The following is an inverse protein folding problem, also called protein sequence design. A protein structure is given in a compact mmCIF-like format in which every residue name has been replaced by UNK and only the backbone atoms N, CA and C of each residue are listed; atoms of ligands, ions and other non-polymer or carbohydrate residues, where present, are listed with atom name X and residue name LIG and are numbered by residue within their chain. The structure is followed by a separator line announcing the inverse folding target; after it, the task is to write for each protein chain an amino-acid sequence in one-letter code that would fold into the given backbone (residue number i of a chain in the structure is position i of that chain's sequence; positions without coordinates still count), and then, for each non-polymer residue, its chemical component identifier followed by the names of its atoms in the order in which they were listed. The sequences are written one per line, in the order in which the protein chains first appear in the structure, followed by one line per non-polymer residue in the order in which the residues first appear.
data_IF_204025807657
#
_entry.id   IF_204025807657
#
_cell.length_a   1.000
_cell.length_b   1.000
_cell.length_c   1.000
_cell.angle_alpha   90.00
_cell.angle_beta   90.00
_cell.angle_gamma   90.00
#
_symmetry.space_group_name_H-M   'P 1'
#
loop_
_entity.id
_entity.type
_entity.pdbx_description
1 polymer ?
#
# COMPACT_ATOMS: atom_id res chain seq x y z
N UNK A 1 -17.06 3.96 24.84
CA UNK A 1 -15.33 3.05 23.95
C UNK A 1 -16.11 2.23 23.15
N UNK A 2 -15.00 2.16 22.18
CA UNK A 2 -15.66 0.96 20.69
C UNK A 2 -14.58 -0.08 21.38
N UNK A 3 -14.54 -0.94 21.64
CA UNK A 3 -13.58 -2.19 21.79
C UNK A 3 -14.39 -2.79 20.90
N UNK A 4 -14.73 -3.00 19.30
CA UNK A 4 -15.27 -4.23 18.64
C UNK A 4 -15.19 -3.66 17.00
N UNK A 5 -14.60 -3.49 16.40
CA UNK A 5 -14.37 -2.90 14.96
C UNK A 5 -13.69 -3.28 14.57
N UNK A 6 -12.65 -4.53 14.57
CA UNK A 6 -11.75 -4.84 13.61
C UNK A 6 -11.83 -6.52 13.22
N UNK A 7 -11.81 -6.57 12.03
CA UNK A 7 -12.62 -8.11 11.31
C UNK A 7 -11.55 -8.89 11.12
N UNK A 8 -11.59 -10.31 11.38
CA UNK A 8 -10.98 -11.22 10.25
C UNK A 8 -9.57 -11.84 11.07
N UNK A 9 -8.72 -12.43 10.69
CA UNK A 9 -7.84 -13.19 11.26
C UNK A 9 -7.04 -12.20 12.16
N UNK A 10 -6.04 -12.84 13.06
CA UNK A 10 -5.31 -11.82 14.00
C UNK A 10 -4.15 -10.81 13.42
N UNK A 11 -3.88 -11.05 12.24
CA UNK A 11 -2.90 -10.38 11.36
C UNK A 11 -3.57 -9.22 10.59
N UNK A 12 -4.72 -9.86 9.97
CA UNK A 12 -5.81 -8.42 9.54
C UNK A 12 -6.09 -7.67 10.25
N UNK A 13 -6.58 -8.24 11.59
CA UNK A 13 -6.75 -7.06 12.82
C UNK A 13 -5.71 -6.43 12.92
N UNK A 14 -4.58 -6.92 13.18
CA UNK A 14 -3.43 -6.06 13.42
C UNK A 14 -3.03 -4.69 12.29
N UNK A 15 -2.92 -5.43 10.67
CA UNK A 15 -2.74 -4.27 10.19
C UNK A 15 -4.01 -3.48 10.15
N UNK A 16 -5.29 -3.90 10.22
CA UNK A 16 -6.57 -2.78 10.01
C UNK A 16 -6.05 -1.93 11.67
N UNK A 17 -5.68 -2.18 12.72
CA UNK A 17 -5.11 -1.26 14.08
C UNK A 17 -4.18 -0.08 13.51
N UNK A 18 -3.24 -0.61 12.99
CA UNK A 18 -1.67 0.14 12.51
C UNK A 18 -2.58 1.29 11.50
N UNK A 19 -3.32 0.41 10.53
CA UNK A 19 -4.10 2.01 9.47
C UNK A 19 -4.71 2.66 10.36
N UNK A 20 -5.78 2.79 11.28
CA UNK A 20 -6.28 3.46 12.08
C UNK A 20 -5.63 4.60 13.01
N UNK A 21 -4.18 4.31 13.35
CA UNK A 21 -3.65 4.51 14.52
C UNK A 21 -2.69 5.98 13.05
N UNK A 22 -2.19 5.36 12.04
CA UNK A 22 -1.87 6.25 11.11
C UNK A 22 -2.57 7.27 10.36
N UNK A 23 -3.99 6.99 10.43
CA UNK A 23 -4.55 7.69 10.03
C UNK A 23 -4.78 9.59 9.61
N UNK A 24 -4.45 10.01 10.99
CA UNK A 24 -4.24 11.28 11.21
C UNK A 24 -2.57 11.93 9.97
N UNK A 25 -1.96 10.64 10.00
CA UNK A 25 -0.74 11.26 9.12
C UNK A 25 -0.92 11.18 7.97
N UNK A 26 -1.65 9.81 7.47
CA UNK A 26 -1.90 9.98 6.13
C UNK A 26 -3.07 11.26 5.70
N UNK A 27 -3.52 11.59 6.24
CA UNK A 27 -4.63 12.30 5.60
C UNK A 27 -3.79 14.16 5.53
N UNK A 28 -2.72 14.58 6.28
CA UNK A 28 -1.72 15.50 6.02
C UNK A 28 -0.88 15.45 5.03
N UNK A 29 -0.10 14.05 4.37
CA UNK A 29 0.68 13.94 3.56
C UNK A 29 0.00 13.91 2.18
N UNK A 30 0.38 15.07 1.39
CA UNK A 30 0.02 14.75 -0.27
C UNK A 30 0.00 13.79 -0.77
N UNK A 31 -0.56 12.86 -1.64
CA UNK A 31 0.15 12.28 -2.36
C UNK A 31 -0.32 10.61 -2.06
N UNK A 32 -0.82 10.69 -0.27
CA UNK A 32 -0.84 9.39 0.19
C UNK A 32 -2.08 8.83 0.29
N UNK A 33 -2.64 7.56 -0.02
CA UNK A 33 -4.22 6.83 0.26
C UNK A 33 -3.82 5.72 0.48
N UNK A 34 -4.98 5.76 1.63
CA UNK A 34 -5.29 4.36 2.22
C UNK A 34 -6.27 3.33 1.64
N UNK A 35 -6.01 2.43 1.11
CA UNK A 35 -5.92 1.89 -0.51
C UNK A 35 -6.81 0.63 0.51
N UNK A 36 -7.67 0.12 0.44
CA UNK A 36 -7.95 -1.52 0.87
C UNK A 36 -7.44 -1.84 2.20
N UNK A 37 -7.16 -0.82 3.22
CA UNK A 37 -6.60 -1.04 4.51
C UNK A 37 -5.11 -1.29 4.55
N UNK A 38 -4.47 -1.30 3.40
CA UNK A 38 -2.98 -0.64 3.27
C UNK A 38 -2.00 0.33 3.07
N UNK A 39 -1.11 0.42 3.48
CA UNK A 39 -0.32 1.74 3.12
C UNK A 39 -0.04 2.11 1.34
N UNK A 40 -0.24 3.07 0.67
CA UNK A 40 -0.22 2.81 -0.49
C UNK A 40 0.29 4.38 -1.36
N UNK A 41 0.79 3.90 -2.82
CA UNK A 41 1.34 5.13 -3.53
C UNK A 41 0.55 5.28 -4.92
N UNK A 42 0.44 6.38 -5.28
CA UNK A 42 0.28 6.77 -6.83
C UNK A 42 1.52 7.18 -7.40
N UNK A 43 2.52 7.67 -6.64
CA UNK A 43 3.53 8.00 -7.58
C UNK A 43 5.03 7.69 -6.94
N UNK A 44 5.47 6.43 -7.10
CA UNK A 44 6.67 5.88 -6.18
C UNK A 44 8.00 6.54 -6.20
N UNK A 45 8.18 7.35 -7.27
CA UNK A 45 9.14 8.37 -7.23
C UNK A 45 9.32 9.60 -6.32
N UNK A 46 8.15 10.38 -5.94
CA UNK A 46 7.83 11.14 -4.84
C UNK A 46 7.62 10.04 -3.59
N UNK A 47 6.70 9.00 -3.49
CA UNK A 47 6.91 8.60 -2.18
C UNK A 47 7.95 7.92 -1.84
N UNK A 48 8.98 7.63 -2.47
CA UNK A 48 10.62 6.97 -2.07
C UNK A 48 10.69 5.48 -1.87
N UNK A 49 11.39 5.21 -3.12
CA UNK A 49 11.65 3.72 -2.53
C UNK A 49 12.28 3.18 -1.52
N UNK A 50 13.29 4.12 -0.29
CA UNK A 50 13.50 3.45 0.53
C UNK A 50 12.31 3.39 2.11
N UNK A 51 11.28 4.23 1.57
CA UNK A 51 10.56 4.40 2.20
C UNK A 51 9.17 3.12 1.82
N UNK A 52 9.30 3.02 0.54
CA UNK A 52 8.30 1.91 -0.26
C UNK A 52 9.21 0.49 0.62
N UNK A 53 10.23 0.02 0.88
CA UNK A 53 10.87 -1.07 1.18
C UNK A 53 10.88 -1.14 2.17
N UNK A 54 11.11 -0.08 3.48
CA UNK A 54 10.74 -0.38 4.85
C UNK A 54 9.04 -0.41 4.71
N UNK A 55 7.99 0.21 4.41
CA UNK A 55 6.91 -0.52 4.60
C UNK A 55 6.60 -1.97 4.23
N UNK A 56 7.21 -2.27 3.04
CA UNK A 56 7.23 -3.53 2.39
C UNK A 56 7.68 -4.56 3.56
N UNK A 57 8.75 -4.05 4.36
CA UNK A 57 9.02 -4.79 5.28
C UNK A 57 8.65 -5.44 6.55
N UNK A 58 8.05 -4.04 7.04
CA UNK A 58 7.15 -4.34 7.84
C UNK A 58 5.94 -4.83 7.62
N UNK A 59 4.56 -4.52 6.93
CA UNK A 59 3.48 -4.91 6.48
C UNK A 59 3.37 -6.35 5.63
N UNK A 60 4.28 -6.54 4.77
CA UNK A 60 4.45 -7.33 3.86
C UNK A 60 3.70 -7.52 2.57
N UNK A 61 2.86 -6.30 2.34
CA UNK A 61 2.32 -5.75 1.40
C UNK A 61 1.86 -3.79 1.37
N UNK A 62 1.93 -3.76 0.41
CA UNK A 62 1.87 -2.18 -0.31
C UNK A 62 0.71 -2.74 -1.48
N UNK A 63 0.23 -1.02 -1.84
CA UNK A 63 -0.74 -0.80 -2.72
C UNK A 63 -0.13 -0.31 -3.36
N UNK A 64 -0.22 -0.49 -4.97
CA UNK A 64 0.25 1.00 -6.22
C UNK A 64 -1.30 0.89 -6.90
N UNK A 65 -1.16 2.40 -6.41
CA UNK A 65 -2.82 2.77 -7.68
C UNK A 65 -2.81 4.02 -8.60
N UNK A 66 -2.97 3.38 -9.77
CA UNK A 66 -3.39 5.02 -11.14
C UNK A 66 -1.72 4.84 -11.47
N UNK A 67 -1.04 3.84 -11.30
CA UNK A 67 0.66 3.84 -12.44
C UNK A 67 -0.08 3.80 -13.59
N UNK A 68 0.73 4.57 -14.09
CA UNK A 68 0.63 4.61 -15.75
C UNK A 68 1.01 3.37 -16.35
N UNK A 69 0.47 3.09 -17.27
CA UNK A 69 1.28 1.36 -17.55
C UNK A 69 1.87 1.68 -18.17
N UNK A 70 2.84 2.57 -18.45
CA UNK A 70 4.58 2.84 -18.85
C UNK A 70 5.42 2.37 -18.40
N UNK A 71 4.65 2.82 -16.55
CA UNK A 71 5.84 2.87 -15.41
C UNK A 71 6.04 1.98 -14.67
N UNK A 72 4.80 0.75 -15.28
CA UNK A 72 4.63 -0.66 -14.47
C UNK A 72 6.13 -1.35 -14.64
N UNK A 73 6.85 -1.73 -15.88
CA UNK A 73 7.71 -2.20 -16.01
C UNK A 73 8.60 -1.86 -14.46
N UNK A 74 9.19 -0.28 -14.60
CA UNK A 74 10.35 -0.03 -13.61
C UNK A 74 9.59 -0.51 -12.53
N UNK A 75 8.11 -0.18 -11.36
CA UNK A 75 7.73 -0.75 -10.65
C UNK A 75 8.32 -1.92 -10.15
N UNK A 76 7.82 -2.90 -11.54
CA UNK A 76 8.30 -4.44 -11.17
C UNK A 76 9.54 -5.01 -10.83
N UNK A 77 10.43 -4.03 -11.89
CA UNK A 77 12.18 -4.03 -11.54
C UNK A 77 12.64 -3.64 -10.34
N UNK A 78 11.83 -2.67 -9.64
CA UNK A 78 12.23 -2.24 -8.42
C UNK A 78 11.70 -2.70 -7.19
N UNK A 79 10.80 -3.57 -7.11
CA UNK A 79 9.98 -4.31 -6.43
C UNK A 79 10.79 -5.68 -6.28
N UNK A 80 11.23 -6.24 -7.43
CA UNK A 80 12.08 -7.82 -7.60
C UNK A 80 13.55 -7.00 -6.94
N UNK A 81 14.30 -5.79 -7.21
CA UNK A 81 15.05 -5.61 -6.61
C UNK A 81 15.36 -5.64 -4.86
N UNK A 82 14.02 -5.31 -4.30
CA UNK A 82 13.71 -5.03 -2.70
C UNK A 82 13.36 -6.64 -2.28
N UNK A 83 13.37 -7.39 -3.42
CA UNK A 83 12.97 -9.28 -3.16
C UNK A 83 11.42 -9.04 -3.22
N UNK A 84 10.51 -8.44 -3.46
CA UNK A 84 9.11 -8.61 -3.65
C UNK A 84 8.70 -8.35 -5.27
N UNK A 85 7.21 -9.49 -4.92
CA UNK A 85 6.76 -9.08 -6.46
C UNK A 85 5.38 -8.14 -6.57
N UNK A 86 5.05 -7.73 -7.23
CA UNK A 86 3.69 -7.04 -7.78
C UNK A 86 2.69 -7.67 -8.66
N UNK A 87 1.36 -7.92 -8.00
CA UNK A 87 0.12 -8.24 -9.21
C UNK A 87 -0.53 -7.16 -9.08
N UNK A 88 -0.93 -6.92 -10.76
CA UNK A 88 -1.48 -6.19 -11.15
C UNK A 88 -2.99 -6.80 -11.21
N UNK A 89 -3.76 -5.62 -11.18
CA UNK A 89 -5.69 -6.13 -11.57
C UNK A 89 -5.71 -4.94 -12.40
N UNK A 90 -6.65 -5.47 -13.41
CA UNK A 90 -7.01 -4.62 -14.58
C UNK A 90 -8.31 -4.43 -14.00
N UNK A 91 -8.58 -3.09 -13.49
CA UNK A 91 -10.24 -2.77 -13.01
C UNK A 91 -11.34 -2.34 -13.78
N UNK A 92 -10.63 -2.22 -15.00
CA UNK A 92 -11.53 -2.66 -15.92
C UNK A 92 -12.26 -3.33 -16.38
N UNK A 93 -11.54 -5.06 -16.10
CA UNK A 93 -12.15 -5.65 -16.53
C UNK A 93 -13.65 -6.09 -15.21
N UNK A 94 -14.63 -5.59 -16.08
CA UNK A 94 -16.20 -5.88 -16.11
C UNK A 94 -17.13 -5.41 -17.44
N UNK A 95 -16.49 -6.80 -18.02
CA UNK A 95 -17.29 -7.08 -19.22
C UNK A 95 -18.33 -7.73 -18.96
#
# INVERSE_FOLDING_TARGET
MVEGGLYGSVAQRRLQAAALESLEATRRTPGAVFAARMSGTEDPERFGWDRIGAILRAEGAMTFRMIAAAACPEVERRLAELGFAVAWWDVFEGS
#
